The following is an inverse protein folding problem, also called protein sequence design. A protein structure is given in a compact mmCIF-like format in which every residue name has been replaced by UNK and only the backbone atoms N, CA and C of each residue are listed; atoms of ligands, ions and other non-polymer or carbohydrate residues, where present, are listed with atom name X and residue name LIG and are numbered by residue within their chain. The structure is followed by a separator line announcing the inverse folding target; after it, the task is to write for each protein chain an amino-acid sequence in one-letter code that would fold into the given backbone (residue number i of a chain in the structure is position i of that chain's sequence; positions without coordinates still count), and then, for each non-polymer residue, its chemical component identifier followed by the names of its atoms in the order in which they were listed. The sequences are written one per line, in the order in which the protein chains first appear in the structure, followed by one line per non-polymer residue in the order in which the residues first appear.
data_IF_672639513163
#
_entry.id   IF_672639513163
#
_cell.length_a   1.000
_cell.length_b   1.000
_cell.length_c   1.000
_cell.angle_alpha   90.00
_cell.angle_beta   90.00
_cell.angle_gamma   90.00
#
_symmetry.space_group_name_H-M   'P 1'
#
loop_
_entity.id
_entity.type
_entity.pdbx_description
1 polymer ?
#
# COMPACT_ATOMS: atom_id res chain seq x y z
N UNK A 1 10.70 -11.68 -12.80
CA UNK A 1 10.26 -11.94 -13.40
C UNK A 1 8.31 -11.62 -12.58
N UNK A 2 7.79 -11.36 -13.16
CA UNK A 2 6.41 -11.04 -11.93
C UNK A 2 5.58 -12.00 -13.30
N UNK A 3 4.31 -12.48 -12.03
CA UNK A 3 3.10 -13.20 -13.08
C UNK A 3 2.26 -13.62 -12.06
N UNK A 4 1.57 -12.95 -12.78
CA UNK A 4 -0.32 -12.83 -12.15
C UNK A 4 -1.40 -12.84 -12.92
N UNK A 5 -2.06 -13.17 -12.52
CA UNK A 5 -3.95 -13.06 -13.80
C UNK A 5 -4.06 -11.84 -13.81
N UNK A 6 -4.58 -11.35 -15.01
CA UNK A 6 -4.36 -10.07 -15.29
C UNK A 6 -5.88 -9.81 -15.19
N UNK A 7 -6.35 -8.73 -14.70
CA UNK A 7 -7.68 -7.83 -13.70
C UNK A 7 -7.92 -7.04 -14.64
N UNK A 8 -9.24 -6.83 -14.83
CA UNK A 8 -9.73 -5.86 -15.51
C UNK A 8 -10.63 -5.33 -14.99
N UNK A 9 -10.86 -3.57 -13.94
CA UNK A 9 -11.58 -3.16 -13.42
C UNK A 9 -12.87 -2.18 -14.02
N UNK A 10 -13.75 -2.32 -13.87
CA UNK A 10 -15.18 -1.78 -14.33
C UNK A 10 -15.27 -0.87 -13.17
N UNK A 11 -14.99 0.39 -13.74
CA UNK A 11 -15.49 1.78 -13.22
C UNK A 11 -17.15 1.99 -12.99
N UNK A 12 -17.81 1.83 -13.90
CA UNK A 12 -19.20 2.16 -13.81
C UNK A 12 -19.91 0.64 -12.65
N UNK A 13 -19.55 -0.75 -12.45
CA UNK A 13 -20.26 -1.10 -12.05
C UNK A 13 -19.07 -1.83 -10.57
N UNK A 14 -17.69 -1.25 -10.49
CA UNK A 14 -17.38 -0.89 -9.51
C UNK A 14 -16.59 -2.81 -9.20
N UNK A 15 -16.74 -3.53 -10.09
CA UNK A 15 -16.01 -4.50 -10.04
C UNK A 15 -14.57 -5.01 -10.70
N UNK A 16 -14.03 -5.58 -10.28
CA UNK A 16 -12.71 -6.26 -11.43
C UNK A 16 -13.25 -8.23 -11.79
N UNK A 17 -12.72 -8.32 -12.68
CA UNK A 17 -12.73 -9.44 -13.78
C UNK A 17 -11.47 -9.79 -14.06
N UNK A 18 -11.47 -11.31 -14.39
CA UNK A 18 -10.36 -11.84 -15.17
C UNK A 18 -10.32 -11.22 -17.03
N UNK A 19 -9.10 -11.20 -17.33
CA UNK A 19 -8.98 -10.54 -18.43
C UNK A 19 -8.65 -11.91 -19.34
N UNK A 20 -9.46 -12.31 -20.55
CA UNK A 20 -9.31 -13.45 -21.30
C UNK A 20 -8.65 -13.02 -22.58
N UNK A 21 -7.52 -13.30 -22.89
CA UNK A 21 -6.74 -13.21 -24.31
C UNK A 21 -7.52 -13.49 -25.38
N UNK A 22 -6.72 -13.53 -26.56
CA UNK A 22 -7.67 -13.19 -28.23
C UNK A 22 -8.08 -15.46 -28.40
N UNK A 23 -7.32 -16.13 -27.78
CA UNK A 23 -7.28 -17.59 -27.37
C UNK A 23 -8.19 -17.68 -26.19
N UNK A 24 -9.10 -17.18 -26.12
CA UNK A 24 -9.86 -17.12 -24.80
C UNK A 24 -9.14 -18.18 -23.68
N UNK A 25 -7.81 -18.10 -23.58
CA UNK A 25 -6.90 -18.33 -21.95
C UNK A 25 -6.74 -17.08 -21.23
N UNK A 26 -6.51 -17.19 -19.39
CA UNK A 26 -6.55 -16.10 -19.31
C UNK A 26 -5.16 -15.53 -19.28
N UNK A 27 -5.44 -14.16 -19.27
CA UNK A 27 -4.24 -12.90 -19.47
C UNK A 27 -3.31 -13.33 -18.88
N UNK A 28 -1.97 -13.22 -18.25
CA UNK A 28 -1.23 -12.92 -17.44
C UNK A 28 -0.20 -11.71 -17.27
N UNK A 29 -0.47 -11.13 -16.25
CA UNK A 29 0.03 -9.85 -15.92
C UNK A 29 1.29 -10.08 -15.79
N UNK A 30 2.61 -9.11 -16.11
CA UNK A 30 4.02 -9.46 -16.41
C UNK A 30 4.52 -8.24 -15.54
N UNK A 31 3.94 -7.59 -15.01
CA UNK A 31 3.63 -6.06 -14.63
C UNK A 31 4.13 -5.85 -13.14
N UNK A 32 4.74 -5.41 -12.95
CA UNK A 32 5.24 -4.91 -11.28
C UNK A 32 4.05 -5.43 -10.14
N UNK A 33 2.74 -4.24 -10.99
CA UNK A 33 1.97 -3.35 -10.91
C UNK A 33 0.88 -3.70 -9.18
N UNK A 34 0.78 -5.25 -9.94
CA UNK A 34 0.04 -6.24 -8.74
C UNK A 34 0.63 -5.57 -7.19
N UNK A 35 1.96 -5.89 -7.45
CA UNK A 35 2.55 -6.33 -6.26
C UNK A 35 2.99 -4.55 -5.39
N UNK A 36 2.84 -3.64 -6.60
CA UNK A 36 3.20 -2.33 -6.23
C UNK A 36 2.19 -2.14 -5.47
N UNK A 37 0.47 -2.34 -5.78
CA UNK A 37 -0.86 -1.87 -5.41
C UNK A 37 -1.27 -2.89 -3.56
N UNK A 38 -0.49 -4.11 -3.82
CA UNK A 38 -0.82 -4.84 -2.91
C UNK A 38 0.25 -4.04 -1.44
N UNK A 39 1.43 -3.34 -1.65
CA UNK A 39 2.76 -3.10 -1.09
C UNK A 39 2.46 -1.63 -0.46
N UNK A 40 1.51 -0.65 -1.00
CA UNK A 40 0.94 0.91 -0.59
C UNK A 40 -0.60 0.50 -0.47
N UNK A 41 -1.49 -0.07 -0.93
CA UNK A 41 -2.52 -0.09 -0.99
C UNK A 41 -3.42 -1.04 0.74
N UNK A 42 -2.53 -2.44 0.88
CA UNK A 42 -3.14 -2.59 1.95
C UNK A 42 -2.20 -1.81 3.13
N UNK A 43 -3.29 -2.03 4.40
CA UNK A 43 -2.76 -2.08 5.78
C UNK A 43 -1.40 -2.54 6.42
N UNK A 44 -0.20 -1.93 6.78
CA UNK A 44 0.83 -3.25 7.44
C UNK A 44 0.46 -2.55 9.01
N UNK A 45 0.78 -3.77 9.60
CA UNK A 45 0.94 -3.78 11.10
C UNK A 45 1.80 -2.38 11.52
N UNK A 46 0.95 -2.08 12.68
CA UNK A 46 1.93 -1.02 13.24
C UNK A 46 3.17 -1.70 14.15
N UNK A 47 4.26 -0.98 14.16
CA UNK A 47 5.27 -1.31 15.73
C UNK A 47 4.57 -1.30 16.90
N UNK A 48 4.90 -1.91 18.05
CA UNK A 48 4.77 -1.62 18.97
C UNK A 48 4.60 -0.07 19.72
N UNK A 49 5.90 0.49 19.25
CA UNK A 49 6.08 1.73 19.78
C UNK A 49 5.03 2.92 18.61
N UNK A 50 4.74 3.02 17.52
CA UNK A 50 4.08 3.30 16.67
C UNK A 50 2.83 4.14 17.12
N UNK A 51 2.36 5.61 17.18
CA UNK A 51 1.72 5.97 17.80
C UNK A 51 0.14 6.31 16.77
N UNK A 52 -0.84 5.83 17.68
CA UNK A 52 -1.97 4.62 16.90
C UNK A 52 -2.88 6.23 16.32
N UNK A 53 -4.05 6.40 15.23
CA UNK A 53 -4.51 7.40 14.95
C UNK A 53 -6.21 8.01 15.99
N UNK A 54 -5.87 7.14 17.04
CA UNK A 54 -7.45 6.98 17.64
C UNK A 54 -7.38 7.11 18.78
N UNK A 55 -7.58 7.25 20.24
CA UNK A 55 -7.53 6.92 21.18
C UNK A 55 -8.65 6.09 22.05
N UNK A 56 -8.76 4.83 21.20
CA UNK A 56 -9.60 3.80 21.69
C UNK A 56 -8.25 3.05 22.16
N UNK A 57 -8.68 2.55 23.49
CA UNK A 57 -8.15 2.02 24.47
C UNK A 57 -8.66 0.56 24.12
N UNK A 58 -8.06 -0.74 24.72
CA UNK A 58 -8.40 -1.57 24.84
C UNK A 58 -9.70 -1.58 25.91
N UNK A 59 -10.24 -0.96 26.34
CA UNK A 59 -11.30 -0.43 27.15
C UNK A 59 -12.87 -0.45 26.21
N UNK A 60 -13.08 0.38 24.96
CA UNK A 60 -13.62 0.69 24.85
C UNK A 60 -13.45 0.14 22.99
N UNK A 61 -12.94 -1.39 22.62
CA UNK A 61 -13.09 -2.05 21.94
C UNK A 61 -13.33 -3.21 22.11
N UNK A 62 -13.93 -4.22 21.32
CA UNK A 62 -14.14 -5.90 21.41
C UNK A 62 -12.75 -6.72 21.73
N UNK A 63 -12.26 -7.12 22.37
CA UNK A 63 -11.41 -8.79 22.44
C UNK A 63 -10.70 -8.82 21.11
N UNK A 64 -11.90 -9.09 20.33
CA UNK A 64 -10.89 -9.19 18.72
C UNK A 64 -10.70 -8.42 17.73
N UNK A 65 -10.82 -7.09 18.44
CA UNK A 65 -10.05 -5.17 17.57
C UNK A 65 -8.86 -5.24 18.09
N UNK A 66 -7.73 -5.46 16.98
CA UNK A 66 -6.22 -5.23 16.94
C UNK A 66 -6.66 -3.77 16.67
N UNK A 67 -6.23 -2.78 17.23
CA UNK A 67 -5.91 -1.48 16.86
C UNK A 67 -5.10 -1.11 16.29
N UNK A 68 -4.00 -1.72 16.04
CA UNK A 68 -2.81 -1.92 14.84
C UNK A 68 -3.00 -2.70 13.99
N UNK A 69 -4.05 -2.34 13.04
CA UNK A 69 -4.42 -2.37 12.16
C UNK A 69 -3.40 -3.88 11.24
N UNK A 70 -3.68 -4.25 9.80
CA UNK A 70 -2.68 -5.75 9.32
C UNK A 70 -3.29 -5.80 8.44
N UNK A 71 -2.37 -6.69 7.58
CA UNK A 71 -3.04 -7.52 6.15
C UNK A 71 -3.33 -8.60 7.01
N UNK A 72 -4.22 -9.40 6.19
CA UNK A 72 -5.01 -10.96 6.79
C UNK A 72 -3.74 -11.85 5.53
N UNK A 73 -3.27 -11.47 5.01
CA UNK A 73 -2.28 -12.61 4.08
C UNK A 73 -1.00 -12.65 5.05
N UNK A 74 -0.90 -11.58 5.61
CA UNK A 74 0.79 -12.15 7.03
C UNK A 74 0.41 -13.04 7.72
N UNK A 75 -0.85 -13.31 7.87
CA UNK A 75 -1.35 -14.46 9.03
C UNK A 75 -0.91 -16.03 8.49
N UNK A 76 -0.24 -16.13 7.10
CA UNK A 76 0.13 -17.01 6.60
C UNK A 76 1.43 -17.16 6.26
N UNK A 77 2.30 -16.03 6.74
CA UNK A 77 3.83 -16.21 6.13
C UNK A 77 4.76 -16.59 7.06
N UNK A 78 5.62 -17.77 6.77
CA UNK A 78 6.62 -18.41 7.30
C UNK A 78 7.78 -17.77 8.05
N UNK A 79 7.91 -16.53 7.20
CA UNK A 79 9.35 -15.89 7.29
C UNK A 79 9.09 -14.36 8.02
N UNK A 80 7.75 -13.98 8.23
CA UNK A 80 7.09 -12.99 9.64
C UNK A 80 7.09 -11.71 8.34
N UNK A 81 7.42 -11.89 7.13
CA UNK A 81 7.21 -10.93 6.34
C UNK A 81 5.91 -10.36 6.18
N UNK A 82 5.77 -8.59 6.85
CA UNK A 82 4.50 -7.94 6.64
C UNK A 82 4.51 -7.34 5.52
N UNK A 83 2.99 -7.52 4.69
CA UNK A 83 2.70 -6.74 3.75
C UNK A 83 2.32 -5.86 3.82
N UNK A 84 1.69 -4.39 2.91
CA UNK A 84 1.42 -3.05 2.70
C UNK A 84 2.66 -2.19 3.96
N UNK A 85 1.53 -0.76 3.69
CA UNK A 85 2.13 0.02 4.55
C UNK A 85 1.53 0.44 5.32
N UNK A 86 2.44 1.30 6.60
CA UNK A 86 2.01 1.95 7.83
C UNK A 86 1.26 3.34 7.02
N UNK A 87 1.35 3.86 6.47
CA UNK A 87 0.87 5.54 5.95
C UNK A 87 -0.18 5.03 6.36
N UNK A 88 -1.01 4.48 6.59
CA UNK A 88 -2.59 4.32 7.19
C UNK A 88 -2.50 5.30 8.96
N UNK A 89 -1.23 4.91 9.42
CA UNK A 89 -1.35 6.24 10.32
C UNK A 89 -0.80 7.63 10.97
N UNK A 90 -1.12 8.21 9.57
CA UNK A 90 -1.09 9.21 9.14
C UNK A 90 -2.81 9.82 8.86
N UNK A 91 -3.33 8.80 9.53
CA UNK A 91 -4.96 9.62 9.48
C UNK A 91 -5.13 10.12 10.49
N UNK A 92 -5.84 11.41 9.94
CA UNK A 92 -5.90 12.73 10.77
C UNK A 92 -3.92 13.77 11.33
N UNK A 93 -3.57 13.08 10.70
CA UNK A 93 -1.80 14.08 10.09
C UNK A 93 -1.79 15.08 10.01
N UNK A 94 -1.54 16.10 10.29
CA UNK A 94 -1.30 17.71 9.71
C UNK A 94 -0.60 17.34 8.83
N UNK A 95 -0.78 18.72 8.19
CA UNK A 95 0.28 19.08 6.49
C UNK A 95 1.08 19.79 7.41
N UNK A 96 2.52 18.81 6.94
CA UNK A 96 3.15 19.29 8.10
C UNK A 96 4.74 18.52 7.06
N UNK A 97 5.59 18.75 6.75
CA UNK A 97 7.05 18.12 6.74
C UNK A 97 7.10 16.57 7.10
N UNK A 98 7.21 16.66 8.44
CA UNK A 98 7.36 15.57 8.73
C UNK A 98 6.60 14.88 8.37
N UNK A 99 5.11 14.78 8.22
CA UNK A 99 4.42 13.97 7.79
C UNK A 99 4.14 13.75 6.72
N UNK A 100 5.19 14.15 5.43
CA UNK A 100 5.52 14.11 4.22
C UNK A 100 6.53 13.01 4.51
N UNK A 101 7.53 13.33 4.90
CA UNK A 101 9.13 12.37 5.16
C UNK A 101 8.37 10.80 5.59
N UNK A 102 7.29 10.92 6.68
CA UNK A 102 6.64 9.69 7.55
C UNK A 102 6.40 9.17 6.22
N UNK A 103 5.53 9.45 5.42
CA UNK A 103 4.75 9.04 4.39
C UNK A 103 5.62 8.26 3.31
N UNK A 104 7.11 9.07 3.19
CA UNK A 104 8.02 8.42 2.39
C UNK A 104 9.01 7.26 2.80
N UNK A 105 9.05 7.11 4.25
CA UNK A 105 9.78 6.29 4.79
C UNK A 105 9.04 4.80 4.78
N UNK A 106 7.65 5.28 5.31
CA UNK A 106 6.59 4.17 5.19
C UNK A 106 5.86 3.61 3.86
N UNK A 107 5.99 3.97 3.33
CA UNK A 107 6.14 3.90 1.39
C UNK A 107 7.61 3.14 1.13
N UNK A 108 8.88 3.58 1.19
CA UNK A 108 10.31 2.64 1.05
C UNK A 108 10.25 1.51 1.81
N UNK A 109 9.40 1.50 3.14
CA UNK A 109 9.49 0.06 3.93
C UNK A 109 8.57 -0.63 3.02
N UNK A 110 7.71 -0.36 2.60
CA UNK A 110 6.70 -1.24 2.00
C UNK A 110 7.48 -2.03 0.90
N UNK A 111 7.94 -1.52 0.28
CA UNK A 111 8.96 -1.30 -1.51
C UNK A 111 10.44 -1.92 -1.42
N UNK A 112 10.86 -2.56 0.31
CA UNK A 112 11.82 -3.07 0.44
C UNK A 112 12.27 -4.29 -0.08
N UNK A 113 11.08 -4.58 -0.80
CA UNK A 113 10.95 -6.25 -1.36
C UNK A 113 11.62 -5.74 -3.27
N UNK A 114 11.06 -5.22 -3.34
CA UNK A 114 12.00 -4.15 -4.90
C UNK A 114 13.45 -4.33 -4.59
N UNK A 115 14.11 -4.34 -4.49
CA UNK A 115 15.50 -4.49 -4.57
C UNK A 115 16.02 -5.85 -4.70
N UNK A 116 16.14 -6.60 -3.99
CA UNK A 116 15.69 -7.73 -3.72
C UNK A 116 15.28 -8.53 -5.11
N UNK A 117 13.96 -8.20 -5.44
CA UNK A 117 13.02 -8.89 -6.83
C UNK A 117 13.74 -8.48 -8.23
N UNK A 118 13.98 -7.31 -8.03
CA UNK A 118 14.41 -6.40 -9.46
C UNK A 118 16.06 -6.30 -9.53
N UNK A 119 16.53 -5.86 -8.22
CA UNK A 119 18.01 -5.63 -8.26
C UNK A 119 18.02 -4.66 -8.87
N UNK A 120 16.98 -2.72 -8.33
CA UNK A 120 17.30 -2.01 -8.61
C UNK A 120 16.01 -1.39 -7.12
N UNK A 121 16.52 -0.32 -6.79
CA UNK A 121 15.64 0.43 -5.48
C UNK A 121 14.31 0.90 -6.40
N UNK A 122 13.07 0.87 -5.95
CA UNK A 122 12.29 1.74 -5.95
C UNK A 122 12.40 3.23 -6.26
N UNK A 123 12.17 3.84 -7.08
CA UNK A 123 11.59 5.46 -7.02
C UNK A 123 10.05 5.66 -6.24
N UNK A 124 10.61 6.65 -5.38
CA UNK A 124 9.04 6.84 -4.46
C UNK A 124 9.34 8.41 -4.39
N UNK A 125 8.43 9.13 -5.02
CA UNK A 125 8.45 11.05 -5.16
C UNK A 125 6.98 11.00 -3.98
N UNK A 126 7.08 12.07 -2.90
CA UNK A 126 5.46 12.35 -2.20
C UNK A 126 5.74 13.39 -2.23
N UNK A 127 4.54 14.23 -2.60
CA UNK A 127 4.29 15.68 -2.70
C UNK A 127 3.06 15.97 -1.78
N UNK A 128 2.86 17.26 -1.75
CA UNK A 128 1.57 18.07 -1.92
C UNK A 128 1.03 18.68 -2.96
N UNK A 129 0.08 17.74 -3.15
CA UNK A 129 -0.89 17.89 -4.39
C UNK A 129 -1.19 19.42 -4.01
N UNK A 130 -2.11 19.21 -3.14
CA UNK A 130 -3.03 21.05 -2.73
C UNK A 130 -2.82 20.54 -0.85
N UNK A 131 -3.97 21.40 -0.57
CA UNK A 131 -4.14 21.70 1.46
C UNK A 131 -4.92 20.37 1.71
N UNK A 132 -4.05 19.60 2.46
CA UNK A 132 -4.88 18.90 2.79
C UNK A 132 -4.63 17.49 1.71
N UNK A 133 -4.30 17.13 0.60
CA UNK A 133 -4.08 16.01 -0.32
C UNK A 133 -2.70 15.99 -0.50
N UNK A 134 -2.00 14.84 0.08
CA UNK A 134 -0.90 13.82 -0.10
C UNK A 134 -0.81 12.98 -1.24
N UNK A 135 0.00 13.61 -2.58
CA UNK A 135 0.03 12.39 -3.58
C UNK A 135 1.45 12.03 -3.58
N UNK A 136 1.35 10.51 -3.78
CA UNK A 136 2.80 9.54 -3.70
C UNK A 136 2.64 9.11 -5.20
N UNK A 137 4.02 8.96 -5.82
CA UNK A 137 4.14 8.22 -7.22
C UNK A 137 5.32 6.86 -6.53
N UNK A 138 4.97 5.51 -7.22
CA UNK A 138 5.37 4.71 -6.84
C UNK A 138 6.47 4.42 -8.56
N UNK A 139 7.71 4.32 -8.44
CA UNK A 139 7.58 3.14 -10.10
C UNK A 139 9.05 2.37 -9.31
N UNK A 140 8.43 1.11 -10.02
CA UNK A 140 9.39 -0.12 -10.08
C UNK A 140 9.65 -0.40 -11.50
N UNK A 141 11.13 -0.21 -11.98
CA UNK A 141 11.25 -0.52 -13.53
C UNK A 141 10.58 0.30 -14.81
N UNK A 142 9.92 0.28 -15.34
CA UNK A 142 9.16 0.68 -16.22
C UNK A 142 7.66 1.19 -16.25
N UNK A 143 7.13 1.07 -14.84
CA UNK A 143 5.89 1.03 -14.51
C UNK A 143 5.26 1.36 -13.46
N UNK A 144 4.35 2.51 -13.13
CA UNK A 144 4.28 3.32 -11.98
C UNK A 144 2.78 3.66 -11.46
N UNK A 145 2.80 3.96 -10.22
CA UNK A 145 1.43 3.92 -9.41
C UNK A 145 1.54 5.10 -9.03
N UNK A 146 0.02 5.98 -9.38
CA UNK A 146 0.02 6.91 -8.59
C UNK A 146 -1.36 6.74 -7.76
N UNK A 147 -1.07 7.54 -6.50
CA UNK A 147 -2.22 7.30 -5.57
C UNK A 147 -2.26 8.88 -4.77
N UNK A 148 -3.34 9.03 -4.14
CA UNK A 148 -3.40 9.98 -3.30
C UNK A 148 -4.13 9.87 -1.67
N UNK A 149 -3.79 10.66 -0.66
CA UNK A 149 -4.48 10.15 0.59
C UNK A 149 -4.95 11.66 1.06
N UNK A 150 -6.10 11.72 1.84
CA UNK A 150 -6.26 13.10 2.52
C UNK A 150 -5.46 12.96 3.95
N UNK A 151 -5.41 14.25 4.22
CA UNK A 151 -4.43 14.56 5.70
C UNK A 151 -5.29 15.75 6.31
N UNK A 152 -5.27 16.27 7.56
CA UNK A 152 -6.02 17.82 8.10
C UNK A 152 -4.83 18.69 7.55
N UNK A 153 -5.42 19.19 7.03
CA UNK A 153 -4.60 20.78 6.66
C UNK A 153 -4.17 21.46 7.85
#
# INVERSE_FOLDING_TARGET
MFLDLALKYDSEARRCDLVLGDDFDLAIDETPIPAILMSVGLDRRAASDDPLPEGRSQFLAPASYSERRGCAGDALDPYGDMTGTRAWLLDRAKQTETTRQLCEFWLRESLAWVETETGQPPEIEVVWLRAGLLGYRVQVQDESVMLSRRVEA
#
